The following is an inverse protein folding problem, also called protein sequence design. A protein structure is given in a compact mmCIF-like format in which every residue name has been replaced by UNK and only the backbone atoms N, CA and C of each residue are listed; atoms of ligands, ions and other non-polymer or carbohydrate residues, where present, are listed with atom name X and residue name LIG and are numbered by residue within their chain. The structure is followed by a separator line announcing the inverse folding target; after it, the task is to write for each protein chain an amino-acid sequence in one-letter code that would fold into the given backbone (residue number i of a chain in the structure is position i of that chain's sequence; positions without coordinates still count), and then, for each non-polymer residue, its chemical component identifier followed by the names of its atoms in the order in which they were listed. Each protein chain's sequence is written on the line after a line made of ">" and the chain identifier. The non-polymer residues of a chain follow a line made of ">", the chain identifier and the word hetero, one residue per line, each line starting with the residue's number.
data_IF_794742348389
#
_entry.id   IF_794742348389
#
_cell.length_a   1.000
_cell.length_b   1.000
_cell.length_c   1.000
_cell.angle_alpha   90.00
_cell.angle_beta   90.00
_cell.angle_gamma   90.00
#
_symmetry.space_group_name_H-M   'P 1'
#
loop_
_entity.id
_entity.type
_entity.pdbx_description
1 polymer ?
#
# COMPACT_ATOMS: atom_id res chain seq x y z
N UNK A 1 -28.53 10.75 15.34
CA UNK A 1 -29.72 9.19 14.96
C UNK A 1 -30.14 9.79 13.57
N UNK A 2 -30.00 8.30 12.85
CA UNK A 2 -30.52 8.34 11.39
C UNK A 2 -29.17 8.54 10.66
N UNK A 3 -27.88 9.37 10.75
CA UNK A 3 -26.45 9.45 10.25
C UNK A 3 -26.25 8.13 9.65
N UNK A 4 -26.14 8.24 8.37
CA UNK A 4 -25.08 7.47 7.55
C UNK A 4 -23.35 7.34 8.09
N UNK A 5 -23.42 6.18 8.80
CA UNK A 5 -21.86 6.39 9.48
C UNK A 5 -20.72 5.11 8.83
N UNK A 6 -19.49 5.14 8.69
CA UNK A 6 -18.50 3.93 8.12
C UNK A 6 -17.74 3.81 9.47
N UNK A 7 -17.18 2.76 9.55
CA UNK A 7 -15.84 2.66 10.47
C UNK A 7 -15.16 1.53 9.94
N UNK A 8 -13.72 1.44 11.30
CA UNK A 8 -12.75 0.32 10.32
C UNK A 8 -12.14 -0.31 11.74
N UNK A 9 -11.79 -0.94 11.90
CA UNK A 9 -11.05 -1.49 12.91
C UNK A 9 -11.48 -2.35 14.29
N UNK A 10 -11.16 -1.64 15.30
CA UNK A 10 -11.51 -2.48 16.82
C UNK A 10 -12.22 -1.26 17.24
N UNK A 11 -12.92 -2.16 18.57
CA UNK A 11 -13.10 -3.74 18.80
C UNK A 11 -13.89 -4.45 17.58
N UNK A 12 -13.75 -5.80 17.49
CA UNK A 12 -14.31 -6.46 16.39
C UNK A 12 -15.72 -6.65 16.77
N UNK A 13 -16.32 -7.31 15.81
CA UNK A 13 -17.81 -7.28 15.75
C UNK A 13 -18.47 -6.53 14.52
N UNK A 14 -17.99 -6.10 13.34
CA UNK A 14 -18.49 -5.85 11.96
C UNK A 14 -19.68 -7.10 11.39
N UNK A 15 -19.51 -7.51 11.92
CA UNK A 15 -20.13 -9.08 11.11
C UNK A 15 -21.72 -9.18 11.82
N UNK A 16 -22.60 -8.14 12.79
CA UNK A 16 -23.92 -7.95 12.85
C UNK A 16 -24.74 -6.94 12.35
N UNK A 17 -26.28 -7.16 12.84
CA UNK A 17 -27.37 -6.45 12.40
C UNK A 17 -26.90 -5.25 13.01
N UNK A 18 -26.86 -4.96 14.23
CA UNK A 18 -26.64 -3.90 15.42
C UNK A 18 -25.53 -4.19 16.50
N UNK A 19 -24.71 -3.21 16.87
CA UNK A 19 -23.89 -3.02 17.48
C UNK A 19 -23.68 -1.87 18.22
N UNK A 20 -22.96 -1.82 19.49
CA UNK A 20 -22.68 -0.65 20.32
C UNK A 20 -21.15 -0.79 19.89
N UNK A 21 -21.04 0.86 18.75
CA UNK A 21 -19.25 1.06 18.82
C UNK A 21 -19.02 2.66 19.58
N UNK A 22 -17.75 2.68 19.29
CA UNK A 22 -17.02 3.78 20.23
C UNK A 22 -17.27 5.54 19.22
N UNK A 23 -18.17 6.22 19.53
CA UNK A 23 -18.29 7.57 18.56
C UNK A 23 -17.50 8.40 17.73
N UNK A 24 -16.20 8.01 18.64
CA UNK A 24 -15.10 8.75 17.96
C UNK A 24 -14.47 8.14 17.02
N UNK A 25 -14.89 6.53 17.29
CA UNK A 25 -14.38 5.87 15.47
C UNK A 25 -15.09 5.97 14.47
N UNK A 26 -16.39 6.87 14.43
CA UNK A 26 -16.77 6.75 13.52
C UNK A 26 -17.16 8.17 12.39
N UNK A 27 -17.06 7.67 11.21
CA UNK A 27 -16.66 8.57 9.78
C UNK A 27 -17.73 8.97 9.73
N UNK A 28 -19.33 10.05 9.18
CA UNK A 28 -20.01 10.11 8.18
C UNK A 28 -19.66 9.92 7.08
N UNK A 29 -20.67 9.16 6.22
CA UNK A 29 -20.73 8.95 4.96
C UNK A 29 -21.24 9.88 4.35
N UNK A 30 -20.35 11.06 3.35
CA UNK A 30 -21.32 11.73 2.59
C UNK A 30 -22.41 11.23 1.66
N UNK A 31 -23.45 11.70 1.47
CA UNK A 31 -24.69 11.20 0.91
C UNK A 31 -24.71 10.53 -0.29
N UNK A 32 -23.88 11.35 -1.05
CA UNK A 32 -23.39 10.29 -2.60
C UNK A 32 -22.71 9.38 -2.56
N UNK A 33 -21.90 8.75 -1.65
CA UNK A 33 -21.20 7.41 -1.30
C UNK A 33 -22.51 6.29 -1.11
N UNK A 34 -22.68 5.26 -1.83
CA UNK A 34 -23.18 3.97 -1.26
C UNK A 34 -22.93 3.30 -0.27
N UNK A 35 -23.37 2.20 0.52
CA UNK A 35 -22.73 1.82 1.67
C UNK A 35 -22.05 0.60 1.16
N UNK A 36 -21.92 0.02 0.21
CA UNK A 36 -20.85 -1.15 -0.31
C UNK A 36 -19.78 -0.45 -0.81
N UNK A 37 -19.42 0.99 -1.24
CA UNK A 37 -18.56 1.22 -1.39
C UNK A 37 -17.87 1.83 -0.16
N UNK A 38 -18.52 2.06 0.72
CA UNK A 38 -17.88 3.01 2.12
C UNK A 38 -17.54 2.20 3.03
N UNK A 39 -18.12 0.79 2.81
CA UNK A 39 -18.15 -0.38 3.55
C UNK A 39 -16.37 -1.36 3.25
N UNK A 40 -16.13 -1.18 1.70
CA UNK A 40 -15.33 -1.68 1.22
C UNK A 40 -14.09 -0.70 0.64
N UNK A 41 -14.16 0.69 1.03
CA UNK A 41 -12.93 1.71 1.30
C UNK A 41 -12.48 1.88 2.68
N UNK A 42 -12.84 1.81 3.68
CA UNK A 42 -12.57 2.34 5.23
C UNK A 42 -11.10 1.50 5.19
N UNK A 43 -11.23 0.52 5.23
CA UNK A 43 -9.46 -0.08 5.66
C UNK A 43 -8.35 -0.22 4.37
N UNK A 44 -8.88 -0.13 3.27
CA UNK A 44 -8.19 -0.25 1.65
C UNK A 44 -7.85 0.99 1.43
N UNK A 45 -8.64 2.26 1.39
CA UNK A 45 -8.75 3.83 1.56
C UNK A 45 -7.73 4.33 2.10
N UNK A 46 -8.23 3.93 3.88
CA UNK A 46 -7.18 4.72 5.14
C UNK A 46 -5.54 4.68 4.77
N UNK A 47 -5.28 2.87 3.98
CA UNK A 47 -4.39 2.25 4.00
C UNK A 47 -3.44 2.90 2.70
N UNK A 48 -4.29 3.08 1.57
CA UNK A 48 -3.61 3.80 0.76
C UNK A 48 -3.49 5.20 0.96
N UNK A 49 -4.42 5.98 1.52
CA UNK A 49 -3.81 7.18 2.19
C UNK A 49 -2.59 7.21 3.19
N UNK A 50 -2.42 6.73 3.88
CA UNK A 50 -1.54 6.92 5.22
C UNK A 50 -0.18 6.76 4.25
N UNK A 51 -0.16 5.36 2.89
CA UNK A 51 1.33 4.80 2.76
C UNK A 51 1.72 6.61 1.66
N UNK A 52 0.33 6.75 0.98
CA UNK A 52 0.99 7.70 -0.08
C UNK A 52 1.28 9.50 0.53
N UNK A 53 0.59 9.25 1.46
CA UNK A 53 0.95 10.78 2.02
C UNK A 53 1.49 11.07 3.64
N UNK A 54 1.66 10.04 4.34
CA UNK A 54 2.00 10.15 5.73
C UNK A 54 3.43 8.86 6.28
N UNK A 55 3.36 7.68 5.32
CA UNK A 55 4.51 7.01 5.36
C UNK A 55 5.65 6.94 4.90
N UNK A 56 5.66 7.64 3.34
CA UNK A 56 6.30 8.27 2.50
C UNK A 56 5.65 9.03 1.70
N UNK A 57 5.49 10.27 1.66
CA UNK A 57 4.94 11.40 0.60
C UNK A 57 5.38 11.59 -0.69
N UNK A 58 4.49 11.25 -1.38
CA UNK A 58 5.28 10.84 -2.64
C UNK A 58 5.01 12.46 -3.64
N UNK A 59 5.77 12.59 -4.15
CA UNK A 59 6.18 13.45 -5.19
C UNK A 59 5.68 13.19 -6.48
N UNK A 60 5.09 14.07 -7.64
CA UNK A 60 4.80 14.03 -9.11
C UNK A 60 6.05 13.68 -9.48
N UNK A 61 6.11 13.04 -10.58
CA UNK A 61 7.15 12.08 -11.47
C UNK A 61 8.16 11.08 -10.95
N UNK A 62 7.98 10.69 -9.73
CA UNK A 62 7.95 9.51 -8.97
C UNK A 62 8.35 8.03 -9.46
N UNK A 63 8.90 7.28 -9.65
CA UNK A 63 8.48 5.80 -10.06
C UNK A 63 8.48 5.32 -8.78
N UNK A 64 7.33 4.27 -8.57
CA UNK A 64 7.06 3.76 -7.01
C UNK A 64 6.99 2.68 -7.62
N UNK A 65 7.45 1.24 -6.57
CA UNK A 65 7.11 -0.22 -6.80
C UNK A 65 6.67 -0.33 -5.98
N UNK A 66 4.97 -1.26 -6.45
CA UNK A 66 3.88 -1.45 -5.43
C UNK A 66 3.49 -2.88 -5.91
N UNK A 67 4.02 -3.85 -5.08
CA UNK A 67 3.62 -5.10 -4.93
C UNK A 67 2.10 -5.26 -3.92
N UNK A 68 1.66 -6.72 -5.12
CA UNK A 68 0.30 -6.84 -5.10
C UNK A 68 -1.35 -5.67 -5.49
N UNK A 69 -0.35 -5.33 -6.98
CA UNK A 69 -1.23 -3.92 -7.29
C UNK A 69 -2.16 -4.16 -7.82
N UNK A 70 -3.00 -5.38 -8.19
CA UNK A 70 -4.56 -5.94 -8.14
C UNK A 70 -4.97 -6.30 -7.21
N UNK A 71 -4.08 -6.33 -5.81
CA UNK A 71 -5.20 -6.64 -4.08
C UNK A 71 -5.94 -5.40 -3.89
N UNK A 72 -6.52 -5.51 -2.97
CA UNK A 72 -7.18 -4.83 -3.02
C UNK A 72 -7.05 -3.10 -2.37
N UNK A 73 -5.69 -2.64 -1.78
CA UNK A 73 -5.38 -1.44 -1.19
C UNK A 73 -4.17 -1.49 -2.87
N UNK A 74 -4.24 -1.76 -3.20
CA UNK A 74 -3.33 -1.96 -4.54
C UNK A 74 -3.96 -1.09 -5.65
N UNK A 75 -5.18 -1.68 -5.87
CA UNK A 75 -5.94 -0.98 -6.85
C UNK A 75 -6.42 0.64 -7.24
N UNK A 76 -6.77 0.57 -5.73
CA UNK A 76 -6.83 2.29 -4.86
C UNK A 76 -5.52 3.05 -5.09
N UNK A 77 -4.22 2.17 -4.30
CA UNK A 77 -2.98 2.98 -3.91
C UNK A 77 -2.63 3.27 -5.52
N UNK A 78 -2.82 2.74 -6.45
CA UNK A 78 -2.07 3.13 -7.81
C UNK A 78 -2.75 4.25 -8.68
N UNK A 79 -4.48 4.12 -8.67
CA UNK A 79 -4.98 4.54 -9.32
C UNK A 79 -4.75 6.87 -8.63
N UNK A 80 -4.48 6.31 -7.45
CA UNK A 80 -4.18 7.19 -6.39
C UNK A 80 -2.98 7.89 -6.94
N UNK A 81 -2.02 6.93 -6.58
CA UNK A 81 -0.84 7.54 -7.18
C UNK A 81 -0.51 7.97 -8.35
N UNK A 82 -1.01 7.70 -9.82
CA UNK A 82 -1.61 7.65 -10.83
C UNK A 82 -1.79 9.40 -10.77
N UNK A 83 -2.84 9.76 -10.26
CA UNK A 83 -3.57 11.06 -10.28
C UNK A 83 -2.77 12.00 -9.60
N UNK A 84 -1.78 11.67 -8.73
CA UNK A 84 -1.09 12.26 -8.05
C UNK A 84 0.45 12.41 -9.06
N UNK A 85 0.27 12.13 -10.36
CA UNK A 85 1.80 12.77 -11.37
C UNK A 85 2.45 11.41 -11.11
N UNK A 86 2.68 10.04 -10.18
CA UNK A 86 3.72 9.37 -10.09
C UNK A 86 3.79 8.12 -11.21
N UNK A 87 4.27 7.66 -11.70
CA UNK A 87 4.78 6.23 -12.16
C UNK A 87 4.58 5.06 -11.41
N UNK A 88 3.68 3.84 -11.49
CA UNK A 88 3.56 3.03 -10.71
C UNK A 88 4.43 1.46 -11.40
N UNK A 89 5.17 0.94 -10.89
CA UNK A 89 5.73 -0.04 -11.30
C UNK A 89 4.63 -1.32 -10.14
N UNK A 90 3.88 -1.71 -10.91
CA UNK A 90 3.01 -2.57 -9.70
C UNK A 90 3.56 -4.21 -10.39
N UNK A 91 3.49 -5.01 -9.33
CA UNK A 91 3.90 -6.69 -9.29
C UNK A 91 2.56 -7.42 -9.12
N UNK A 92 2.51 -8.56 -9.79
CA UNK A 92 1.43 -9.20 -9.55
C UNK A 92 1.77 -10.79 -9.31
N UNK A 93 1.03 -11.86 -9.00
CA UNK A 93 1.30 -13.11 -8.99
C UNK A 93 0.82 -14.33 -9.95
N UNK A 94 0.33 -13.97 -10.90
CA UNK A 94 -0.67 -14.45 -12.22
C UNK A 94 -0.75 -13.35 -13.05
N UNK A 95 -0.98 -13.70 -14.56
CA UNK A 95 -1.20 -13.32 -15.41
C UNK A 95 -2.31 -12.82 -15.43
N UNK A 96 -3.69 -13.28 -14.92
CA UNK A 96 -5.10 -12.60 -14.93
C UNK A 96 -5.03 -11.16 -14.17
N UNK A 97 -4.18 -11.04 -13.48
CA UNK A 97 -4.07 -9.88 -12.09
C UNK A 97 -3.59 -8.70 -13.26
N UNK A 98 -2.45 -8.84 -14.17
CA UNK A 98 -1.87 -7.85 -15.05
C UNK A 98 -3.07 -7.19 -15.54
N UNK A 99 -3.97 -7.20 -16.54
CA UNK A 99 -4.81 -6.65 -17.05
C UNK A 99 -5.71 -5.71 -15.61
N UNK A 100 -6.17 -5.86 -14.58
CA UNK A 100 -6.30 -5.75 -13.31
C UNK A 100 -5.69 -4.26 -12.50
N UNK A 101 -4.12 -4.64 -13.06
CA UNK A 101 -3.16 -3.94 -12.22
C UNK A 101 -3.07 -2.60 -13.07
N UNK A 102 -2.55 -2.76 -14.61
CA UNK A 102 -2.77 -2.04 -15.67
C UNK A 102 -4.72 -1.10 -15.27
N UNK A 103 -5.24 -1.78 -15.66
CA UNK A 103 -6.97 -0.64 -15.47
C UNK A 103 -6.67 0.14 -14.35
N UNK A 104 -6.14 -0.15 -13.36
CA UNK A 104 -5.76 0.55 -11.84
C UNK A 104 -4.48 1.56 -12.09
N UNK A 105 -4.30 1.71 -12.93
CA UNK A 105 -3.36 2.93 -12.96
C UNK A 105 -1.92 2.52 -13.13
N UNK A 106 -1.09 1.34 -13.03
CA UNK A 106 0.40 0.52 -12.97
C UNK A 106 0.67 0.95 -14.42
N UNK A 107 1.88 1.56 -14.84
CA UNK A 107 2.34 1.76 -15.84
C UNK A 107 3.35 0.59 -16.07
N UNK A 108 3.27 0.28 -15.43
CA UNK A 108 4.51 -1.50 -15.66
C UNK A 108 3.78 -2.18 -14.67
N UNK A 109 3.71 -3.63 -15.06
CA UNK A 109 3.09 -4.65 -14.49
C UNK A 109 4.05 -5.66 -15.18
N UNK A 110 4.90 -6.39 -13.37
CA UNK A 110 5.55 -7.41 -13.80
C UNK A 110 4.52 -8.76 -12.66
N UNK A 111 4.54 -9.86 -13.60
CA UNK A 111 4.28 -11.12 -12.97
C UNK A 111 5.74 -11.71 -12.07
N UNK A 112 6.09 -11.54 -10.69
CA UNK A 112 7.09 -12.16 -10.20
C UNK A 112 7.50 -13.24 -9.72
N UNK A 113 6.15 -14.08 -10.56
CA UNK A 113 5.91 -15.87 -10.92
C UNK A 113 6.71 -16.14 -12.04
N UNK A 114 6.52 -15.31 -12.96
CA UNK A 114 7.33 -16.04 -14.60
C UNK A 114 9.03 -14.81 -14.69
N UNK A 115 9.02 -13.99 -13.76
CA UNK A 115 10.41 -12.43 -14.20
C UNK A 115 10.69 -12.65 -12.94
N UNK A 116 12.04 -12.09 -13.06
CA UNK A 116 12.84 -11.56 -11.84
C UNK A 116 12.67 -9.83 -12.03
N UNK A 117 11.85 -9.62 -11.09
CA UNK A 117 11.24 -8.20 -10.99
C UNK A 117 12.25 -7.12 -10.32
N UNK A 118 13.65 -7.75 -9.77
CA UNK A 118 14.52 -7.18 -9.58
C UNK A 118 15.31 -6.23 -11.03
N UNK A 119 15.63 -6.99 -11.28
CA UNK A 119 16.26 -6.83 -13.26
C UNK A 119 15.43 -5.79 -13.77
N UNK A 120 14.20 -6.35 -14.20
CA UNK A 120 13.08 -5.83 -14.42
C UNK A 120 12.83 -4.62 -13.78
N UNK A 121 12.74 -3.96 -12.90
CA UNK A 121 12.74 -2.34 -11.77
C UNK A 121 13.60 -1.70 -12.68
N UNK A 122 15.15 -2.39 -12.01
CA UNK A 122 16.09 -1.64 -12.58
C UNK A 122 16.18 -1.21 -13.92
N UNK A 123 15.66 -2.16 -15.26
CA UNK A 123 16.03 -2.05 -16.76
C UNK A 123 14.81 -0.51 -16.32
N UNK A 124 13.74 -0.46 -16.23
CA UNK A 124 12.73 0.46 -16.41
C UNK A 124 12.77 1.76 -15.39
N UNK A 125 14.62 2.02 -14.42
CA UNK A 125 15.08 3.10 -13.88
C UNK A 125 16.20 3.17 -14.31
N UNK A 126 16.47 2.82 -15.62
CA UNK A 126 17.84 2.59 -16.07
C UNK A 126 18.76 2.69 -14.86
N UNK A 127 18.99 1.46 -14.02
CA UNK A 127 19.95 1.04 -12.93
C UNK A 127 19.59 1.97 -11.44
N UNK A 128 19.36 3.11 -11.42
CA UNK A 128 18.66 4.03 -10.43
C UNK A 128 18.31 3.04 -9.49
N UNK A 129 16.94 2.14 -9.68
CA UNK A 129 16.17 1.75 -8.48
C UNK A 129 14.85 2.96 -8.28
N UNK A 130 14.12 2.55 -7.20
CA UNK A 130 12.93 3.30 -6.86
C UNK A 130 13.14 3.95 -5.58
N UNK A 131 12.88 5.20 -5.42
CA UNK A 131 12.49 6.25 -3.74
C UNK A 131 11.94 5.11 -3.17
N UNK A 132 11.05 4.81 -3.15
CA UNK A 132 10.03 3.99 -2.32
C UNK A 132 9.50 2.55 -2.82
N UNK A 133 9.78 1.28 -2.19
CA UNK A 133 8.87 0.14 -2.29
C UNK A 133 7.64 -0.22 -1.18
N UNK A 134 6.67 -0.66 -1.46
CA UNK A 134 5.59 -0.61 -1.12
C UNK A 134 5.11 -2.14 -1.43
N UNK A 135 5.62 -3.05 0.12
CA UNK A 135 5.30 -4.15 -0.13
C UNK A 135 3.99 -4.62 0.75
N UNK A 136 3.31 -5.24 0.45
CA UNK A 136 2.27 -5.94 0.95
C UNK A 136 2.33 -7.59 1.34
N UNK A 137 2.99 -7.97 0.94
CA UNK A 137 3.35 -9.51 0.44
C UNK A 137 3.97 -9.80 1.42
N UNK A 138 5.41 -9.27 1.99
CA UNK A 138 6.20 -10.07 2.52
C UNK A 138 7.53 -10.92 2.35
N UNK A 139 7.57 -11.79 3.06
CA UNK A 139 8.57 -13.30 3.46
C UNK A 139 8.86 -13.30 1.76
N UNK A 140 8.23 -13.40 0.40
CA UNK A 140 8.12 -13.66 -1.04
C UNK A 140 9.31 -12.44 -1.66
N UNK A 141 9.01 -11.29 -1.22
CA UNK A 141 9.30 -10.52 -1.93
C UNK A 141 10.41 -9.49 -1.16
N UNK A 142 10.56 -9.53 0.45
CA UNK A 142 11.10 -8.59 1.16
C UNK A 142 12.75 -8.56 0.52
N UNK A 143 13.53 -9.77 0.33
CA UNK A 143 15.14 -9.24 0.06
C UNK A 143 15.34 -8.61 -1.30
N UNK A 144 14.43 -9.01 -2.67
CA UNK A 144 14.27 -8.71 -3.54
C UNK A 144 14.08 -7.29 -3.87
N UNK A 145 13.07 -6.85 -3.10
CA UNK A 145 12.32 -5.55 -2.77
C UNK A 145 13.82 -4.28 -2.49
N UNK A 146 14.39 -4.95 -1.59
CA UNK A 146 15.94 -4.01 -1.45
C UNK A 146 16.58 -3.99 -2.45
N UNK A 147 16.52 -4.93 -3.35
CA UNK A 147 17.43 -4.56 -4.41
C UNK A 147 17.16 -3.79 -5.54
N UNK A 148 15.88 -3.64 -5.71
CA UNK A 148 14.76 -2.88 -6.02
C UNK A 148 14.80 -1.02 -5.93
N UNK A 149 15.70 -0.38 -4.47
CA UNK A 149 15.73 0.78 -4.34
C UNK A 149 16.68 1.20 -4.66
N UNK A 150 16.81 2.45 -4.36
CA UNK A 150 17.61 3.34 -4.82
C UNK A 150 18.74 4.19 -3.15
N UNK A 151 19.81 4.45 -3.42
CA UNK A 151 20.52 4.91 -2.45
C UNK A 151 19.79 6.01 -1.46
N UNK A 152 19.63 5.60 -0.24
CA UNK A 152 18.60 6.04 0.42
C UNK A 152 17.10 6.29 0.63
N UNK A 153 16.17 4.64 -0.12
CA UNK A 153 15.23 4.54 -0.71
C UNK A 153 14.82 3.74 0.60
N UNK A 154 13.43 3.96 0.62
CA UNK A 154 12.84 3.60 1.82
C UNK A 154 11.69 1.94 1.68
N UNK A 155 11.94 0.94 2.34
CA UNK A 155 11.54 -0.13 2.05
C UNK A 155 10.07 0.10 3.06
N UNK A 156 8.69 0.34 2.32
CA UNK A 156 7.75 0.31 3.59
C UNK A 156 6.44 -1.49 3.60
N UNK A 157 7.41 -1.85 4.55
CA UNK A 157 6.62 -3.21 4.79
C UNK A 157 5.18 -3.12 5.62
N UNK A 158 4.37 -2.76 4.70
CA UNK A 158 2.54 -2.58 5.13
C UNK A 158 2.09 -4.14 4.94
N UNK A 159 2.33 -5.53 4.93
CA UNK A 159 1.33 -6.29 5.20
C UNK A 159 2.67 -7.91 4.93
N UNK A 160 1.78 -8.85 5.42
CA UNK A 160 2.22 -10.21 4.92
C UNK A 160 1.73 -11.20 4.65
N UNK A 161 1.25 -11.22 3.16
CA UNK A 161 -0.14 -11.87 2.71
C UNK A 161 0.85 -13.51 2.01
N UNK A 162 2.02 -13.31 1.91
CA UNK A 162 3.06 -14.27 1.81
C UNK A 162 3.88 -15.51 3.14
N UNK A 163 3.24 -14.50 4.28
CA UNK A 163 3.91 -14.63 5.78
C UNK A 163 4.88 -13.73 5.97
N UNK A 164 5.04 -13.57 7.33
CA UNK A 164 5.83 -12.55 8.52
C UNK A 164 7.33 -12.52 7.39
N UNK A 165 8.40 -11.46 7.37
CA UNK A 165 9.64 -10.96 6.88
C UNK A 165 10.17 -11.49 8.17
N UNK A 166 11.26 -12.44 7.91
CA UNK A 166 12.37 -13.23 9.12
C UNK A 166 12.71 -11.89 9.34
N UNK A 167 13.83 -12.69 10.38
CA UNK A 167 15.13 -11.34 10.81
C UNK A 167 15.84 -10.59 9.87
N UNK A 168 15.80 -8.89 9.87
CA UNK A 168 16.56 -8.70 9.32
C UNK A 168 17.70 -8.17 9.36
N UNK A 169 18.60 -8.62 8.94
CA UNK A 169 20.51 -8.29 8.86
C UNK A 169 20.50 -6.99 8.43
N UNK A 170 20.60 -6.11 9.51
CA UNK A 170 20.87 -4.30 9.55
C UNK A 170 22.20 -4.23 8.27
N UNK A 171 23.12 -4.38 8.54
CA UNK A 171 24.30 -4.37 7.60
C UNK A 171 24.40 -5.26 6.51
N UNK A 172 23.51 -6.25 6.04
CA UNK A 172 23.70 -7.01 4.76
C UNK A 172 22.46 -5.73 3.92
N UNK A 173 21.09 -5.64 4.49
CA UNK A 173 19.83 -5.20 4.04
C UNK A 173 20.25 -3.89 4.08
N UNK A 174 20.24 -2.98 4.71
CA UNK A 174 19.80 -1.15 4.93
C UNK A 174 21.58 -0.85 4.56
N UNK A 175 22.30 -0.85 5.36
CA UNK A 175 23.63 0.06 5.39
C UNK A 175 24.44 0.02 3.99
N UNK A 176 24.33 -1.15 3.06
CA UNK A 176 25.05 -0.87 1.80
C UNK A 176 24.47 0.31 0.94
N UNK A 177 23.17 0.87 1.08
CA UNK A 177 22.15 2.04 0.47
C UNK A 177 21.56 2.68 1.31
N UNK A 178 22.41 3.00 2.95
CA UNK A 178 21.60 3.68 4.04
C UNK A 178 20.11 3.68 3.35
N UNK A 179 19.61 2.59 3.24
CA UNK A 179 18.19 2.60 3.35
C UNK A 179 17.29 3.24 4.88
N UNK A 180 16.51 3.12 4.25
CA UNK A 180 14.96 3.55 5.70
C UNK A 180 14.28 2.15 5.64
N UNK A 181 13.94 1.74 6.62
CA UNK A 181 12.97 0.80 6.94
C UNK A 181 11.56 1.08 7.86
N UNK A 182 10.46 0.92 7.54
CA UNK A 182 9.08 1.21 8.37
C UNK A 182 8.35 -0.11 7.99
N UNK A 183 8.07 -0.75 8.88
CA UNK A 183 6.83 -1.38 9.23
C UNK A 183 5.24 -0.62 9.63
N UNK A 184 4.71 -0.12 8.90
CA UNK A 184 3.39 0.78 9.38
C UNK A 184 2.18 0.20 9.58
N UNK A 185 1.43 0.50 10.68
CA UNK A 185 0.27 0.30 11.29
C UNK A 185 -0.89 1.25 10.93
N UNK A 186 -1.58 0.60 10.13
CA UNK A 186 -2.82 1.90 10.48
C UNK A 186 -3.17 2.83 11.30
N UNK A 187 -3.75 1.73 12.82
CA UNK A 187 -4.05 2.86 13.60
C UNK A 187 -3.23 3.52 14.23
N UNK A 188 -1.67 3.12 13.90
CA UNK A 188 -0.94 4.25 14.22
C UNK A 188 -0.92 5.75 13.57
N UNK A 189 -1.73 5.58 12.52
CA UNK A 189 -1.65 6.42 11.34
C UNK A 189 -3.19 7.29 11.54
N UNK A 190 -4.17 6.50 12.71
CA UNK A 190 -5.76 7.25 12.89
C UNK A 190 -5.88 7.02 13.80
N UNK A 191 -4.61 7.66 15.14
CA UNK A 191 -4.78 7.92 16.39
C UNK A 191 -5.81 9.00 17.23
N UNK A 192 -6.15 9.70 16.33
CA UNK A 192 -6.69 10.84 16.73
C UNK A 192 -7.93 10.71 15.80
N UNK A 193 -9.33 11.65 16.04
CA UNK A 193 -10.35 11.61 15.46
C UNK A 193 -10.17 12.85 14.32
N UNK A 194 -8.96 13.95 14.41
CA UNK A 194 -8.57 14.60 13.53
C UNK A 194 -7.95 13.59 12.46
N UNK A 195 -6.98 12.64 12.54
CA UNK A 195 -6.50 12.10 11.88
C UNK A 195 -7.08 11.27 10.83
N UNK A 196 -8.21 10.65 11.58
CA UNK A 196 -9.73 9.82 11.17
C UNK A 196 -10.17 10.67 9.99
N UNK A 197 -10.54 12.08 10.21
CA UNK A 197 -11.60 12.74 9.31
C UNK A 197 -10.64 13.55 8.52
N UNK A 198 -9.09 13.37 8.42
CA UNK A 198 -8.50 14.12 7.97
C UNK A 198 -8.42 13.33 5.78
#
# INVERSE_FOLDING_TARGET
>A
IGDHIAYAGIPLGAYSSERNYPTKNLVKIPEEIDFNVAATLMTKGLTAYYLLYKTYPISSNETLLFHAAAGGVGQIFCQWAKSLGCKVIGTVGSDEKIDIAKKNGCDFVINYSKEEFPKKVLELTKDKGVPVVYDGVGKNTFEKSIECLQMRGMMVSFGNSSGPVADIEVKKAIQPKSLFFTRPTMFHYLATKNELEE
#
